data_IF_723462331445
#
_entry.id   IF_723462331445
#
_cell.length_a   1.000
_cell.length_b   1.000
_cell.length_c   1.000
_cell.angle_alpha   90.00
_cell.angle_beta   90.00
_cell.angle_gamma   90.00
#
_symmetry.space_group_name_H-M   'P 1'
#
loop_
_entity.id
_entity.type
_entity.pdbx_description
1 polymer ?
#
# COMPACT_ATOMS: atom_id res chain seq x y z
N UNK A 1 -22.10 38.74 -41.74
CA UNK A 1 -22.34 37.95 -41.03
C UNK A 1 -22.03 36.46 -40.65
N UNK A 2 -21.79 35.89 -41.86
CA UNK A 2 -20.78 34.65 -41.27
C UNK A 2 -19.47 34.61 -41.09
N UNK A 3 -18.40 35.66 -41.20
CA UNK A 3 -17.53 35.66 -40.12
C UNK A 3 -17.71 36.27 -38.92
N UNK A 4 -18.69 36.60 -38.35
CA UNK A 4 -18.52 36.44 -36.92
C UNK A 4 -19.00 35.28 -36.38
N UNK A 5 -20.08 34.93 -37.21
CA UNK A 5 -20.57 33.41 -36.71
C UNK A 5 -19.49 32.64 -36.50
N UNK A 6 -19.17 32.45 -37.80
CA UNK A 6 -17.80 31.32 -37.65
C UNK A 6 -16.83 31.92 -36.67
N UNK A 7 -16.25 33.10 -36.15
CA UNK A 7 -15.45 33.58 -34.97
C UNK A 7 -16.30 33.09 -33.91
N UNK A 8 -17.59 32.91 -33.48
CA UNK A 8 -17.90 32.79 -32.16
C UNK A 8 -18.01 31.63 -32.18
N UNK A 9 -18.20 30.94 -33.48
CA UNK A 9 -18.23 29.34 -33.23
C UNK A 9 -16.39 28.82 -32.73
N UNK A 10 -15.77 28.85 -33.51
CA UNK A 10 -14.27 28.90 -33.35
C UNK A 10 -13.89 29.25 -31.64
N UNK A 11 -14.46 30.49 -31.50
CA UNK A 11 -14.05 30.61 -29.72
C UNK A 11 -14.78 29.47 -29.03
N UNK A 12 -15.95 29.31 -28.96
CA UNK A 12 -16.82 28.69 -28.10
C UNK A 12 -15.88 26.96 -28.14
N UNK A 13 -15.64 26.83 -29.44
CA UNK A 13 -15.01 25.27 -29.26
C UNK A 13 -13.99 25.09 -28.88
N UNK A 14 -13.12 26.23 -29.03
CA UNK A 14 -11.50 26.41 -27.88
C UNK A 14 -11.98 26.15 -27.21
N UNK A 15 -12.68 26.94 -26.46
CA UNK A 15 -13.70 26.79 -24.63
C UNK A 15 -13.89 25.49 -24.33
N UNK A 16 -14.87 24.75 -25.40
CA UNK A 16 -15.19 23.28 -24.93
C UNK A 16 -13.57 22.53 -25.21
N UNK A 17 -13.15 22.90 -26.10
CA UNK A 17 -11.56 21.32 -25.76
C UNK A 17 -10.76 22.20 -24.57
N UNK A 18 -10.87 22.84 -24.11
CA UNK A 18 -9.84 23.51 -23.38
C UNK A 18 -10.65 23.03 -21.92
N UNK A 19 -11.99 22.76 -21.69
CA UNK A 19 -12.97 22.01 -20.78
C UNK A 19 -12.56 20.58 -20.77
N UNK A 20 -12.88 19.88 -21.74
CA UNK A 20 -12.23 18.89 -22.09
C UNK A 20 -10.84 18.47 -21.74
N UNK A 21 -10.16 19.11 -21.78
CA UNK A 21 -8.55 18.97 -21.39
C UNK A 21 -8.16 18.76 -19.84
N UNK A 22 -8.89 19.69 -19.33
CA UNK A 22 -8.87 20.63 -18.08
C UNK A 22 -9.37 18.76 -17.37
N UNK A 23 -10.82 18.34 -17.43
CA UNK A 23 -11.10 17.59 -17.08
C UNK A 23 -10.23 16.61 -17.09
N UNK A 24 -9.75 16.12 -18.23
CA UNK A 24 -8.28 15.05 -18.04
C UNK A 24 -7.41 14.91 -17.44
N UNK A 25 -6.83 16.15 -17.05
CA UNK A 25 -5.97 16.50 -16.32
C UNK A 25 -6.64 16.58 -14.83
N UNK A 26 -7.69 16.67 -14.28
CA UNK A 26 -8.29 16.67 -13.23
C UNK A 26 -7.84 15.20 -12.63
N UNK A 27 -8.76 14.19 -13.80
CA UNK A 27 -9.00 12.93 -13.02
C UNK A 27 -7.67 12.31 -13.23
N UNK A 28 -6.74 12.40 -14.00
CA UNK A 28 -5.32 12.08 -14.55
C UNK A 28 -4.36 12.48 -12.65
N UNK A 29 -4.39 13.37 -12.48
CA UNK A 29 -3.69 14.04 -11.10
C UNK A 29 -4.20 13.21 -10.27
N UNK A 30 -6.12 13.30 -9.88
CA UNK A 30 -6.43 12.44 -8.85
C UNK A 30 -6.08 11.40 -8.65
N UNK A 31 -6.21 10.15 -9.89
CA UNK A 31 -5.72 8.90 -9.85
C UNK A 31 -4.00 8.96 -9.60
N UNK A 32 -3.78 9.24 -10.24
CA UNK A 32 -1.55 9.57 -9.66
C UNK A 32 -1.86 9.99 -7.77
N UNK A 33 -2.38 10.56 -7.85
CA UNK A 33 -2.72 10.61 -6.17
C UNK A 33 -2.73 9.60 -5.18
N UNK A 34 -4.02 8.82 -5.91
CA UNK A 34 -4.69 7.41 -5.27
C UNK A 34 -3.55 6.84 -5.09
N UNK A 35 -2.83 6.50 -6.57
CA UNK A 35 -2.19 5.63 -6.63
C UNK A 35 -0.51 5.65 -5.85
N UNK A 36 -0.41 7.05 -5.71
CA UNK A 36 0.57 7.33 -4.53
C UNK A 36 0.48 7.08 -2.96
N UNK A 37 -1.04 7.42 -2.62
CA UNK A 37 -1.39 6.98 -1.18
C UNK A 37 -1.24 5.51 -1.41
N UNK A 38 -1.85 5.03 -2.45
CA UNK A 38 -1.85 3.18 -2.33
C UNK A 38 0.17 2.46 -2.05
N UNK A 39 0.33 3.36 -3.10
CA UNK A 39 2.06 2.91 -2.69
C UNK A 39 2.72 3.12 -1.64
N UNK A 40 2.38 4.05 -0.65
CA UNK A 40 2.67 4.52 0.61
C UNK A 40 1.74 3.98 1.67
N UNK A 41 1.06 3.28 1.45
CA UNK A 41 0.38 2.69 2.64
C UNK A 41 0.97 0.96 2.62
N UNK A 42 1.10 0.82 1.00
CA UNK A 42 1.64 -0.54 0.62
C UNK A 42 3.59 -0.63 1.26
N UNK A 43 3.78 0.68 1.29
CA UNK A 43 5.27 0.62 2.09
C UNK A 43 5.60 0.79 3.07
N UNK A 44 4.39 1.49 4.07
CA UNK A 44 3.83 1.42 5.28
C UNK A 44 3.03 0.29 5.82
N UNK A 45 2.62 -0.33 5.40
CA UNK A 45 1.94 -2.11 5.47
C UNK A 45 3.47 -2.74 5.70
N UNK A 46 4.20 -2.63 4.92
CA UNK A 46 5.37 -3.78 4.63
C UNK A 46 6.23 -3.60 5.66
N UNK A 47 6.69 -2.26 6.03
CA UNK A 47 7.74 -2.33 7.09
C UNK A 47 6.86 -2.55 8.05
N UNK A 48 5.60 -2.49 8.55
CA UNK A 48 4.88 -2.97 10.20
C UNK A 48 5.26 -4.13 9.95
N UNK A 49 4.70 -4.78 8.53
CA UNK A 49 4.81 -6.39 8.91
C UNK A 49 6.13 -6.85 9.26
N UNK A 50 7.09 -6.46 8.26
CA UNK A 50 8.65 -7.09 8.67
C UNK A 50 8.59 -6.50 9.66
N UNK A 51 8.66 -5.58 10.45
CA UNK A 51 9.32 -5.20 12.25
C UNK A 51 8.31 -6.42 12.80
N UNK A 52 7.44 -6.43 12.56
CA UNK A 52 6.54 -7.19 13.68
C UNK A 52 6.99 -8.97 13.27
N UNK A 53 7.04 -9.53 12.46
CA UNK A 53 7.20 -10.80 11.88
C UNK A 53 9.05 -10.70 12.84
N UNK A 54 9.67 -9.45 12.31
CA UNK A 54 10.60 -9.74 12.73
C UNK A 54 11.00 -10.25 14.33
N UNK A 55 10.29 -9.10 15.15
CA UNK A 55 10.01 -9.41 16.86
C UNK A 55 9.43 -10.39 17.20
N UNK A 56 8.61 -11.07 16.25
CA UNK A 56 8.37 -12.38 17.05
C UNK A 56 9.13 -13.60 16.42
N UNK A 57 10.17 -13.64 15.94
CA UNK A 57 11.15 -14.48 15.88
C UNK A 57 12.22 -14.02 16.84
N UNK A 58 12.50 -12.49 17.27
CA UNK A 58 13.28 -12.45 18.22
C UNK A 58 12.75 -12.68 19.90
N UNK A 59 11.63 -12.41 20.01
CA UNK A 59 10.66 -13.08 20.83
C UNK A 59 10.93 -14.56 21.36
N UNK A 60 10.88 -15.70 20.20
CA UNK A 60 10.86 -16.48 20.49
C UNK A 60 12.36 -17.26 20.70
N UNK A 61 13.26 -16.36 20.44
CA UNK A 61 14.71 -16.74 21.14
C UNK A 61 14.99 -16.28 22.32
N UNK A 62 14.65 -15.11 22.90
CA UNK A 62 14.46 -14.03 23.95
C UNK A 62 13.98 -15.00 25.32
N UNK A 63 12.82 -15.48 25.07
CA UNK A 63 11.97 -16.81 25.65
C UNK A 63 12.21 -17.84 25.95
N UNK A 64 13.01 -18.28 25.14
CA UNK A 64 14.18 -19.61 25.15
C UNK A 64 14.81 -19.29 25.94
N UNK A 65 15.89 -17.65 25.76
CA UNK A 65 17.04 -17.81 26.48
C UNK A 65 16.51 -17.54 28.59
N UNK A 66 15.47 -16.74 28.58
CA UNK A 66 15.26 -16.32 29.44
C UNK A 66 14.32 -17.20 30.54
N UNK A 67 14.31 -18.45 30.16
CA UNK A 67 14.07 -19.26 31.02
C UNK A 67 15.08 -20.08 30.95
N UNK A 68 16.05 -20.45 30.37
CA UNK A 68 17.71 -20.87 30.51
C UNK A 68 18.21 -19.97 31.49
N UNK A 69 18.61 -19.13 31.87
CA UNK A 69 19.26 -18.04 32.35
C UNK A 69 18.40 -18.15 33.95
N UNK A 70 17.11 -18.46 34.26
CA UNK A 70 16.33 -18.51 35.00
C UNK A 70 16.49 -19.89 35.86
N UNK A 71 16.65 -21.09 34.70
CA UNK A 71 16.80 -22.32 35.50
C UNK A 71 18.20 -22.10 35.86
N UNK A 72 19.24 -21.41 34.84
CA UNK A 72 20.50 -21.86 35.98
C UNK A 72 20.45 -21.29 37.36
N UNK A 73 19.83 -20.01 37.36
CA UNK A 73 20.38 -19.35 38.45
C UNK A 73 19.10 -19.97 39.63
N UNK A 74 18.32 -20.73 39.46
CA UNK A 74 17.78 -21.69 40.79
C UNK A 74 18.53 -22.82 40.86
N UNK A 75 19.65 -23.71 39.48
CA UNK A 75 19.92 -24.17 39.60
C UNK A 75 21.56 -24.15 40.60
N UNK A 76 21.55 -22.68 41.15
CA UNK A 76 23.38 -22.20 41.37
C UNK A 76 22.42 -22.04 42.84
N UNK A 77 21.21 -21.75 43.39
CA UNK A 77 20.28 -21.78 44.99
C UNK A 77 20.67 -22.91 45.46
N UNK A 78 20.11 -24.07 43.85
CA UNK A 78 19.65 -25.12 44.79
C UNK A 78 20.64 -26.35 45.43
N UNK A 79 21.90 -25.84 44.85
CA UNK A 79 22.92 -26.46 45.40
C UNK A 79 23.55 -25.78 46.57
N UNK A 80 23.98 -27.12 47.52
CA UNK A 80 24.49 -27.11 48.65
C UNK A 80 25.54 -25.85 49.06
N UNK A 81 25.75 -25.44 50.30
CA UNK A 81 26.96 -24.38 50.74
C UNK A 81 28.39 -25.32 50.51
N UNK A 82 29.35 -24.45 49.76
CA UNK A 82 30.67 -25.22 49.68
C UNK A 82 31.27 -25.30 50.75
N UNK A 83 31.83 -26.01 50.99
CA UNK A 83 32.90 -26.52 51.94
C UNK A 83 33.96 -25.46 52.19
N UNK A 84 34.63 -25.17 51.04
CA UNK A 84 35.84 -24.39 50.32
C UNK A 84 35.64 -23.26 50.38
N UNK A 85 35.98 -22.24 51.29
CA UNK A 85 35.85 -20.65 51.20
C UNK A 85 36.48 -20.14 50.09
N UNK A 86 37.22 -20.72 49.37
CA UNK A 86 37.64 -20.07 47.82
C UNK A 86 36.20 -20.28 47.02
N UNK A 87 35.82 -21.23 47.03
CA UNK A 87 34.59 -22.15 45.75
C UNK A 87 33.20 -21.29 46.10
N UNK A 88 33.43 -21.08 48.03
CA UNK A 88 32.09 -20.46 47.88
C UNK A 88 32.39 -19.20 47.26
N UNK A 89 32.97 -18.19 47.59
CA UNK A 89 33.04 -17.10 47.12
C UNK A 89 32.81 -16.73 45.49
N UNK A 90 33.68 -17.91 44.74
CA UNK A 90 32.98 -17.77 43.14
C UNK A 90 31.62 -18.24 43.26
N UNK A 91 31.05 -19.25 43.89
CA UNK A 91 29.43 -19.36 43.69
C UNK A 91 28.72 -18.19 44.40
N UNK A 92 29.42 -17.47 44.99
CA UNK A 92 28.06 -16.88 45.67
C UNK A 92 28.65 -15.38 44.23
N UNK A 93 29.69 -15.24 43.84
CA UNK A 93 30.10 -14.08 42.80
C UNK A 93 28.79 -14.99 41.14
N UNK A 94 28.82 -16.30 40.99
CA UNK A 94 28.44 -16.63 40.30
C UNK A 94 26.84 -16.52 40.09
N UNK A 95 25.98 -16.75 41.51
CA UNK A 95 24.99 -16.39 41.16
C UNK A 95 24.60 -14.94 41.34
N UNK A 96 25.09 -13.65 41.73
CA UNK A 96 25.23 -12.38 41.44
C UNK A 96 25.39 -12.29 39.99
N UNK A 97 26.26 -12.77 39.27
CA UNK A 97 25.93 -12.63 37.71
C UNK A 97 24.98 -13.45 36.72
N UNK A 98 24.46 -14.65 37.49
CA UNK A 98 23.48 -15.34 36.82
C UNK A 98 22.04 -14.18 37.61
N UNK A 99 21.86 -13.91 38.48
CA UNK A 99 20.60 -13.02 39.04
C UNK A 99 20.26 -11.96 38.27
N UNK A 100 22.26 -11.21 37.85
CA UNK A 100 21.81 -10.06 36.74
C UNK A 100 21.30 -10.05 35.29
N UNK A 101 21.76 -11.51 34.88
CA UNK A 101 21.40 -12.30 33.47
C UNK A 101 20.24 -12.48 33.59
N UNK A 102 19.37 -13.05 34.29
CA UNK A 102 17.78 -13.19 34.57
C UNK A 102 17.34 -12.21 34.63
N UNK A 103 17.61 -11.46 35.51
CA UNK A 103 17.00 -9.98 35.89
C UNK A 103 16.90 -9.18 34.19
N UNK A 104 17.71 -8.93 33.76
CA UNK A 104 18.27 -8.42 31.96
C UNK A 104 17.32 -9.13 31.41
N UNK A 105 17.63 -10.04 31.24
CA UNK A 105 16.74 -11.43 29.86
C UNK A 105 15.59 -11.19 30.22
N UNK A 106 14.66 -11.25 31.40
CA UNK A 106 13.34 -11.23 31.54
C UNK A 106 12.96 -9.17 31.26
N UNK A 107 14.00 -8.42 31.60
CA UNK A 107 13.23 -6.95 31.25
C UNK A 107 13.40 -6.63 30.07
N UNK A 108 14.40 -7.33 29.25
CA UNK A 108 14.44 -7.14 27.58
C UNK A 108 13.65 -8.12 27.05
N UNK A 109 13.03 -9.16 27.41
CA UNK A 109 11.61 -9.63 27.15
C UNK A 109 10.56 -8.98 27.14
N UNK A 110 10.61 -8.20 28.26
CA UNK A 110 9.33 -7.28 28.69
C UNK A 110 9.20 -6.24 27.36
N UNK A 111 10.12 -5.70 27.10
CA UNK A 111 10.27 -4.63 26.08
C UNK A 111 9.97 -5.10 24.75
N UNK A 112 10.60 -6.34 24.63
CA UNK A 112 10.54 -6.67 23.49
C UNK A 112 8.74 -6.97 22.99
N UNK A 113 8.11 -7.85 23.95
CA UNK A 113 6.65 -7.88 24.03
C UNK A 113 6.02 -6.57 23.87
N UNK A 114 6.47 -5.61 24.50
CA UNK A 114 5.37 -4.24 24.56
C UNK A 114 5.95 -3.43 22.89
N UNK A 115 7.28 -3.95 22.55
CA UNK A 115 7.16 -3.42 20.78
C UNK A 115 6.49 -4.21 19.96
N UNK A 116 6.31 -5.76 20.10
CA UNK A 116 5.52 -6.60 19.35
C UNK A 116 4.22 -6.02 19.43
N UNK A 117 3.52 -5.80 20.81
CA UNK A 117 2.09 -5.44 20.60
C UNK A 117 1.80 -4.07 19.99
N UNK A 118 3.21 -3.01 20.28
CA UNK A 118 2.85 -1.94 19.02
C UNK A 118 2.93 -2.32 17.81
N UNK A 119 3.59 -3.09 17.18
CA UNK A 119 4.39 -2.99 15.93
C UNK A 119 2.92 -4.30 15.07
N UNK A 120 2.20 -4.50 16.35
CA UNK A 120 1.01 -5.24 15.37
C UNK A 120 0.09 -4.38 15.44
N UNK A 121 -0.51 -3.67 16.69
CA UNK A 121 -1.30 -2.56 16.57
C UNK A 121 -1.18 -1.57 15.23
N UNK A 122 0.17 -1.11 15.16
CA UNK A 122 0.62 -0.30 13.72
C UNK A 122 -0.07 -1.46 12.02
N UNK A 123 0.07 -2.40 12.08
CA UNK A 123 -0.52 -3.84 11.42
C UNK A 123 -1.90 -3.22 11.14
N UNK A 124 -2.39 -3.73 12.13
CA UNK A 124 -4.23 -3.66 12.04
C UNK A 124 -4.38 -2.38 11.83
N UNK A 125 -4.21 -1.52 12.11
CA UNK A 125 -4.70 0.09 11.52
C UNK A 125 -4.66 0.18 10.39
N UNK A 126 -3.38 -0.77 9.34
CA UNK A 126 -3.91 -0.70 7.68
C UNK A 126 -5.05 -1.03 7.94
N UNK A 127 -5.71 -2.40 8.13
CA UNK A 127 -7.14 -2.78 7.62
C UNK A 127 -8.17 -2.38 7.98
N UNK A 128 -9.06 -3.14 7.52
CA UNK A 128 -10.34 -2.58 8.15
C UNK A 128 -10.91 -3.56 9.28
N UNK A 129 -11.86 -3.11 10.20
CA UNK A 129 -12.95 -4.16 10.87
C UNK A 129 -12.97 -5.56 9.91
N UNK A 130 -12.71 -6.45 10.61
CA UNK A 130 -13.09 -7.58 9.90
C UNK A 130 -12.78 -8.00 8.56
N UNK A 131 -10.97 -7.55 8.31
CA UNK A 131 -10.82 -8.01 7.12
C UNK A 131 -10.60 -9.64 6.74
N UNK A 132 -10.99 -10.33 6.19
CA UNK A 132 -11.04 -12.17 5.95
C UNK A 132 -9.42 -11.98 5.79
N UNK A 133 -9.01 -11.16 4.88
CA UNK A 133 -7.67 -11.52 4.52
C UNK A 133 -6.59 -11.20 5.54
N UNK A 134 -6.71 -11.03 6.77
CA UNK A 134 -5.80 -10.19 7.75
C UNK A 134 -6.37 -10.88 8.83
N UNK A 135 -7.56 -11.53 8.92
CA UNK A 135 -7.52 -12.60 10.25
C UNK A 135 -6.88 -13.85 10.31
N UNK A 136 -6.60 -14.31 9.32
CA UNK A 136 -5.32 -15.31 8.91
C UNK A 136 -4.20 -14.88 9.80
N UNK A 137 -3.72 -13.51 9.51
CA UNK A 137 -2.34 -12.73 10.40
C UNK A 137 -2.69 -12.64 11.87
N UNK A 138 -3.62 -12.53 12.68
CA UNK A 138 -4.57 -12.33 13.84
C UNK A 138 -4.38 -13.75 14.49
N UNK A 139 -5.01 -14.66 14.08
CA UNK A 139 -4.98 -16.33 14.03
C UNK A 139 -3.75 -16.36 14.74
N UNK A 140 -2.57 -16.14 13.62
CA UNK A 140 -1.22 -16.37 13.32
C UNK A 140 -0.22 -15.86 14.74
N UNK A 141 -1.00 -14.58 15.24
CA UNK A 141 -0.38 -13.91 15.82
C UNK A 141 -0.67 -14.52 17.04
N UNK A 142 -1.43 -14.57 17.35
CA UNK A 142 -2.24 -14.99 18.68
C UNK A 142 -1.69 -16.00 19.10
N UNK A 143 -1.38 -16.97 17.93
CA UNK A 143 -1.00 -18.54 18.22
C UNK A 143 0.47 -18.25 19.03
N UNK A 144 1.30 -17.75 18.17
CA UNK A 144 2.19 -17.16 18.39
C UNK A 144 2.61 -16.88 19.75
N UNK A 145 1.64 -15.45 20.53
CA UNK A 145 1.52 -15.28 21.82
C UNK A 145 1.63 -16.63 23.21
N UNK A 146 0.36 -17.51 22.56
CA UNK A 146 0.36 -18.77 23.06
C UNK A 146 1.18 -19.50 23.65
N UNK A 147 1.82 -19.98 22.44
CA UNK A 147 3.27 -20.73 22.15
C UNK A 147 4.61 -20.23 22.88
N UNK A 148 4.60 -18.41 23.09
CA UNK A 148 5.40 -18.05 23.79
C UNK A 148 5.36 -18.20 25.56
N UNK A 149 3.83 -18.13 25.98
CA UNK A 149 3.34 -18.17 27.49
C UNK A 149 3.74 -19.61 27.54
N UNK A 150 3.63 -20.76 26.70
CA UNK A 150 4.09 -22.13 27.16
C UNK A 150 5.11 -22.18 27.01
N UNK A 151 6.29 -21.76 26.69
CA UNK A 151 7.84 -21.88 26.37
C UNK A 151 8.15 -20.72 27.79
N UNK A 152 8.19 -20.19 28.61
CA UNK A 152 7.88 -19.56 29.65
C UNK A 152 7.80 -20.59 30.77
N UNK A 153 6.56 -21.65 30.74
CA UNK A 153 5.82 -22.76 31.62
C UNK A 153 7.10 -23.42 31.35
N UNK A 154 7.80 -24.07 30.90
CA UNK A 154 8.30 -25.15 30.18
C UNK A 154 9.38 -25.63 31.11
N UNK A 155 9.84 -26.36 31.70
CA UNK A 155 11.26 -27.01 32.06
C UNK A 155 12.12 -27.53 30.96
N UNK A 156 11.34 -28.44 30.47
CA UNK A 156 12.12 -29.26 29.59
C UNK A 156 13.06 -28.55 28.57
N UNK A 157 14.22 -28.47 28.32
CA UNK A 157 15.07 -27.63 26.77
C UNK A 157 14.54 -28.28 25.53
N UNK A 158 14.06 -29.94 25.61
CA UNK A 158 14.16 -30.83 24.27
C UNK A 158 12.62 -29.67 24.08
N UNK A 159 11.11 -29.87 24.75
CA UNK A 159 10.34 -29.33 24.25
C UNK A 159 10.36 -27.80 24.09
N UNK A 160 10.94 -26.86 24.72
CA UNK A 160 11.48 -25.71 24.13
C UNK A 160 12.11 -25.83 22.80
N UNK A 161 12.92 -25.98 22.65
CA UNK A 161 13.18 -26.16 21.13
C UNK A 161 11.92 -26.12 20.28
N UNK A 162 11.08 -27.58 20.09
CA UNK A 162 9.86 -27.87 19.64
C UNK A 162 8.91 -26.45 19.68
N UNK A 163 8.59 -25.74 21.09
CA UNK A 163 8.01 -24.82 20.62
C UNK A 163 8.33 -23.59 19.88
N UNK A 164 9.70 -23.52 20.19
CA UNK A 164 10.89 -22.33 19.25
C UNK A 164 10.10 -22.08 17.72
N UNK A 165 10.45 -23.66 17.61
CA UNK A 165 10.21 -23.95 15.75
C UNK A 165 9.22 -23.74 15.45
N UNK A 166 8.07 -24.06 16.07
CA UNK A 166 6.99 -23.85 15.79
C UNK A 166 6.59 -22.38 15.64
N UNK A 167 6.45 -21.13 16.31
CA UNK A 167 6.83 -20.45 16.18
C UNK A 167 7.59 -19.43 15.87
N UNK A 168 8.84 -20.31 14.78
CA UNK A 168 9.32 -19.38 13.63
C UNK A 168 8.56 -20.19 12.61
N UNK A 169 7.91 -21.34 12.80
CA UNK A 169 7.13 -21.84 11.94
C UNK A 169 5.88 -20.76 11.09
N UNK A 170 5.21 -20.16 12.22
CA UNK A 170 3.99 -19.22 12.16
C UNK A 170 4.46 -17.81 11.66
N UNK A 171 5.65 -17.72 12.19
CA UNK A 171 5.83 -16.27 11.78
C UNK A 171 6.48 -16.25 9.86
N UNK A 172 6.74 -17.51 9.64
CA UNK A 172 6.60 -17.73 8.35
C UNK A 172 5.75 -17.73 7.55
N UNK A 173 4.60 -18.55 8.30
CA UNK A 173 3.20 -18.43 7.92
C UNK A 173 2.23 -17.21 7.38
N UNK A 174 3.02 -16.12 8.42
CA UNK A 174 2.63 -14.54 8.41
C UNK A 174 3.14 -14.12 7.05
N UNK A 175 4.30 -14.72 6.85
CA UNK A 175 5.26 -13.59 5.96
C UNK A 175 4.42 -14.53 4.44
N UNK A 176 4.17 -15.42 4.36
CA UNK A 176 3.38 -16.24 3.42
C UNK A 176 2.02 -15.26 2.97
N UNK A 177 0.94 -15.09 3.97
CA UNK A 177 -0.20 -14.31 3.85
C UNK A 177 0.25 -12.78 3.64
N UNK A 178 1.23 -12.23 4.59
CA UNK A 178 1.73 -10.78 4.07
C UNK A 178 2.22 -10.93 2.56
N UNK A 179 2.64 -11.61 2.13
CA UNK A 179 3.04 -11.64 0.82
C UNK A 179 2.16 -12.00 -0.21
N UNK A 180 1.04 -12.35 -0.07
CA UNK A 180 -0.35 -12.30 -0.68
C UNK A 180 -1.49 -11.39 -0.83
N UNK A 181 -0.94 -10.35 0.45
CA UNK A 181 -1.53 -8.92 0.45
C UNK A 181 -1.28 -8.39 -0.59
N UNK A 182 0.44 -8.14 -0.17
CA UNK A 182 1.17 -6.75 -0.54
C UNK A 182 0.92 -6.84 -2.43
N UNK A 183 1.28 -8.55 -3.07
CA UNK A 183 1.04 -8.76 -4.37
C UNK A 183 -0.47 -8.50 -4.86
N UNK A 184 -1.54 -8.59 -4.27
CA UNK A 184 -2.50 -8.11 -4.64
C UNK A 184 -3.30 -6.71 -4.58
N UNK A 185 -2.31 -5.95 -3.79
CA UNK A 185 -2.22 -4.15 -3.66
C UNK A 185 -0.92 -4.04 -4.78
N UNK A 186 -0.25 -4.69 -4.81
CA UNK A 186 0.90 -4.42 -5.73
C UNK A 186 0.08 -4.37 -7.54
N UNK A 187 -0.55 -5.51 -7.58
CA UNK A 187 -1.17 -5.97 -9.47
C UNK A 187 -2.70 -4.38 -8.90
N UNK A 188 -3.17 -4.45 -8.06
CA UNK A 188 -3.91 -3.02 -8.28
C UNK A 188 -3.44 -1.88 -8.99
N UNK A 189 -2.11 -1.54 -8.49
CA UNK A 189 -1.59 -0.49 -8.62
C UNK A 189 -1.21 -0.07 -9.99
N UNK A 190 -0.46 -1.61 -11.08
CA UNK A 190 0.16 -1.57 -11.50
C UNK A 190 -1.05 -1.62 -13.01
N UNK A 191 -2.60 -2.65 -12.35
CA UNK A 191 -3.13 -2.45 -13.66
C UNK A 191 -3.76 -1.11 -13.56
N UNK A 192 -3.90 -0.06 -12.56
CA UNK A 192 -4.48 1.26 -12.53
C UNK A 192 -5.86 1.26 -11.54
N UNK A 193 -6.85 2.01 -11.15
CA UNK A 193 -7.55 2.02 -10.70
C UNK A 193 -8.59 1.54 -12.13
N UNK A 194 -9.74 1.41 -11.40
CA UNK A 194 -10.47 0.60 -12.59
C UNK A 194 -11.21 2.10 -13.40
N UNK A 195 -11.78 3.29 -12.25
CA UNK A 195 -11.95 4.88 -12.48
C UNK A 195 -11.05 5.27 -13.46
N UNK A 196 -9.72 5.15 -13.78
CA UNK A 196 -8.79 5.25 -14.55
C UNK A 196 -9.35 4.96 -15.75
N UNK A 197 -9.30 3.39 -16.17
CA UNK A 197 -9.60 2.82 -16.95
C UNK A 197 -10.97 3.22 -18.08
N UNK A 198 -11.74 3.92 -17.19
CA UNK A 198 -13.07 4.33 -17.68
C UNK A 198 -13.00 5.76 -18.18
N UNK A 199 -12.06 6.16 -17.40
CA UNK A 199 -12.27 8.09 -17.91
C UNK A 199 -11.29 8.04 -19.01
N UNK A 200 -10.14 7.40 -19.14
CA UNK A 200 -9.55 7.02 -20.54
C UNK A 200 -10.53 6.76 -21.81
N UNK A 201 -10.91 5.95 -21.59
CA UNK A 201 -12.54 5.85 -22.83
C UNK A 201 -13.22 6.52 -23.13
N UNK A 202 -14.02 7.55 -22.29
CA UNK A 202 -14.78 8.33 -21.67
C UNK A 202 -13.59 9.88 -22.46
N UNK A 203 -12.99 10.10 -22.49
CA UNK A 203 -11.71 11.38 -23.21
C UNK A 203 -11.62 10.91 -24.49
N UNK A 204 -11.17 9.88 -24.64
CA UNK A 204 -11.14 8.97 -26.20
C UNK A 204 -12.14 9.48 -27.02
N UNK A 205 -13.47 8.87 -26.80
CA UNK A 205 -14.82 8.96 -26.84
C UNK A 205 -15.28 10.50 -27.02
N UNK A 206 -15.08 11.12 -26.10
CA UNK A 206 -14.94 12.84 -26.55
C UNK A 206 -14.26 13.34 -27.29
N UNK A 207 -13.27 13.10 -27.71
CA UNK A 207 -12.08 13.45 -28.74
C UNK A 207 -13.01 12.64 -30.07
N UNK A 208 -13.11 11.58 -30.33
CA UNK A 208 -13.97 11.32 -31.65
C UNK A 208 -15.64 12.00 -32.29
N UNK A 209 -16.20 12.23 -30.79
CA UNK A 209 -16.98 13.26 -31.01
C UNK A 209 -17.16 14.57 -31.55
N UNK A 210 -15.87 14.93 -30.71
CA UNK A 210 -15.68 16.58 -31.43
C UNK A 210 -14.92 16.11 -32.51
N UNK A 211 -14.05 15.45 -33.02
CA UNK A 211 -13.92 15.12 -34.45
C UNK A 211 -15.08 15.27 -35.33
N UNK A 212 -15.79 14.64 -35.05
CA UNK A 212 -16.40 14.10 -36.30
C UNK A 212 -17.71 15.30 -36.09
N UNK A 213 -18.21 16.09 -35.05
CA UNK A 213 -18.76 17.88 -35.33
C UNK A 213 -17.89 18.36 -36.00
N UNK A 214 -16.76 18.61 -35.57
CA UNK A 214 -15.56 19.33 -36.21
C UNK A 214 -15.69 18.68 -37.88
N UNK A 215 -15.83 17.80 -38.67
CA UNK A 215 -15.26 17.40 -39.62
C UNK A 215 -17.20 17.82 -40.40
N UNK A 216 -18.24 17.61 -39.75
CA UNK A 216 -19.79 17.64 -40.48
C UNK A 216 -19.71 19.31 -40.74
N UNK A 217 -19.42 20.08 -39.67
CA UNK A 217 -19.60 21.69 -39.55
C UNK A 217 -18.65 22.17 -40.76
N UNK A 218 -17.43 21.41 -40.79
CA UNK A 218 -16.40 21.75 -42.05
C UNK A 218 -16.82 21.96 -43.59
N UNK A 219 -17.57 20.30 -43.58
CA UNK A 219 -18.03 19.79 -44.83
C UNK A 219 -19.13 20.87 -45.24
N UNK A 220 -20.16 21.00 -44.45
CA UNK A 220 -21.63 22.23 -44.53
C UNK A 220 -20.88 23.81 -44.62
N UNK A 221 -20.17 23.55 -44.23
CA UNK A 221 -19.14 25.31 -45.13
C UNK A 221 -18.62 25.56 -46.30
N UNK A 222 -18.18 24.39 -46.34
CA UNK A 222 -17.61 23.90 -47.72
C UNK A 222 -19.04 23.71 -49.09
N UNK A 223 -19.99 23.43 -48.74
CA UNK A 223 -21.31 22.80 -49.62
C UNK A 223 -21.63 24.36 -49.78
N UNK A 224 -21.73 24.75 -48.67
CA UNK A 224 -22.38 26.53 -48.63
C UNK A 224 -21.46 27.37 -49.45
N UNK A 225 -20.13 27.61 -49.18
CA UNK A 225 -18.93 28.15 -50.04
C UNK A 225 -19.14 27.87 -51.58
N UNK A 226 -19.10 26.75 -52.05
CA UNK A 226 -19.63 26.50 -53.53
C UNK A 226 -20.70 26.97 -54.06
N UNK A 227 -22.14 26.52 -53.51
CA UNK A 227 -23.22 27.44 -53.78
C UNK A 227 -23.38 28.71 -53.88
N UNK A 228 -22.55 29.61 -53.17
CA UNK A 228 -22.59 30.52 -53.14
C UNK A 228 -21.67 30.94 -54.06
N UNK A 229 -20.66 30.55 -54.57
CA UNK A 229 -19.74 30.85 -55.78
C UNK A 229 -20.37 30.47 -57.33
N UNK A 230 -21.03 29.78 -57.20
CA UNK A 230 -21.93 29.43 -58.51
C UNK A 230 -23.26 30.62 -58.47
N UNK A 231 -23.95 30.91 -57.52
CA UNK A 231 -24.98 32.40 -57.48
C UNK A 231 -24.04 33.50 -58.04
N UNK A 232 -22.68 33.96 -57.81
CA UNK A 232 -22.06 35.00 -58.41
C UNK A 232 -22.26 34.92 -59.90
N UNK A 233 -21.72 34.09 -60.47
CA UNK A 233 -21.51 33.79 -62.26
C UNK A 233 -22.45 34.32 -62.58
N UNK A 234 -24.31 33.94 -62.37
CA UNK A 234 -25.07 34.45 -63.20
C UNK A 234 -25.80 35.17 -63.25
N UNK A 235 -25.20 36.06 -62.54
CA UNK A 235 -25.81 37.85 -62.24
C UNK A 235 -24.95 38.69 -62.96
N UNK A 236 -24.23 38.18 -64.24
CA UNK A 236 -23.61 39.43 -64.93
C UNK A 236 -24.79 40.20 -65.75
N UNK A 237 -24.23 41.68 -65.62
CA UNK A 237 -25.35 42.51 -65.82
C UNK A 237 -25.29 42.53 -67.63
N UNK A 238 -26.57 43.02 -68.06
CA UNK A 238 -27.09 42.84 -69.15
C UNK A 238 -26.87 44.15 -70.00
N UNK A 239 -26.34 44.25 -71.52
CA UNK A 239 -25.30 45.30 -71.73
C UNK A 239 -26.47 46.52 -72.07
N UNK A 240 -26.07 47.69 -71.66
CA UNK A 240 -26.94 48.92 -71.82
C UNK A 240 -26.96 49.19 -73.51
N UNK A 241 -28.13 49.19 -74.27
CA UNK A 241 -28.15 49.44 -75.30
C UNK A 241 -28.39 51.17 -75.06
N UNK A 242 -27.55 51.96 -75.41
CA UNK A 242 -27.88 53.21 -75.60
C UNK A 242 -29.25 52.96 -77.13
N UNK A 243 -29.73 54.43 -77.59
CA UNK A 243 -30.02 54.36 -79.12
C UNK A 243 -29.37 55.77 -79.08
N UNK A 244 -29.13 56.10 -80.24
CA UNK A 244 -28.36 57.13 -80.71
C UNK A 244 -29.44 57.85 -81.69
N UNK A 245 -29.78 59.15 -81.23
CA UNK A 245 -29.65 60.34 -81.84
C UNK A 245 -31.08 61.42 -81.33
#
# INVERSE_FOLDING_TARGET
MDKLLLTAFLTALAGFITAALSIVKLVNEKESKTTEYRQAWTDSLRAALSELIGKINALATMASIGVGTRSHFISLLDQGKIDDPEHEKIRQDAIGVSKENWISASNSQKVLLQEIYQSYAKVRLHFKPDDTSFSRIEHKFDYCMDLVSDINKCKKNGRRLKIKEKIHSAANEITGYSRSILKQEWETVKLGEPAYKRTKKWSIWMCVVMLFVLLTIGVHAAISSSQQNSKSVTVAPSPISTPIK
#
